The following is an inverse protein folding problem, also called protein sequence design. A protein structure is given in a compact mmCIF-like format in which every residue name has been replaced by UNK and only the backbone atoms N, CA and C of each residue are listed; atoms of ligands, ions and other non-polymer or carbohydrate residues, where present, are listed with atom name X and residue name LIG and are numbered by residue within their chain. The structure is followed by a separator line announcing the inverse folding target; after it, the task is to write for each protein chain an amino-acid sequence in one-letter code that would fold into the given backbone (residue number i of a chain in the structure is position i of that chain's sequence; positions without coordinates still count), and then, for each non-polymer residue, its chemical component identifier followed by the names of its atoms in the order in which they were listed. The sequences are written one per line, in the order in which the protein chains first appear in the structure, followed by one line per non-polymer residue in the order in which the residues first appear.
data_IF_727115528701
#
_entry.id   IF_727115528701
#
_cell.length_a   1.000
_cell.length_b   1.000
_cell.length_c   1.000
_cell.angle_alpha   90.00
_cell.angle_beta   90.00
_cell.angle_gamma   90.00
#
_symmetry.space_group_name_H-M   'P 1'
#
loop_
_entity.id
_entity.type
_entity.pdbx_description
1 polymer ?
#
# COMPACT_ATOMS: atom_id res chain seq x y z
N UNK A 1 9.65 -2.89 -0.13
CA UNK A 1 10.64 -3.27 0.07
C UNK A 1 10.27 -3.84 1.47
N UNK A 2 10.89 -4.98 2.13
CA UNK A 2 10.35 -5.60 3.32
C UNK A 2 10.29 -4.62 5.00
N UNK A 3 9.20 -4.68 5.63
CA UNK A 3 9.10 -3.76 6.65
C UNK A 3 9.19 -4.53 8.30
N UNK A 4 8.73 -6.00 8.06
CA UNK A 4 8.84 -6.85 9.19
C UNK A 4 9.16 -8.23 8.67
N UNK A 5 9.58 -8.91 9.59
CA UNK A 5 9.94 -10.53 9.26
C UNK A 5 8.86 -11.09 9.65
N UNK A 6 9.28 -12.77 8.30
CA UNK A 6 7.92 -13.36 8.32
C UNK A 6 6.90 -12.96 7.44
N UNK A 7 5.88 -13.90 7.35
CA UNK A 7 4.96 -13.62 5.81
C UNK A 7 4.50 -12.41 6.35
N UNK A 8 3.86 -11.95 4.79
CA UNK A 8 3.20 -10.72 4.36
C UNK A 8 3.97 -9.60 5.30
N UNK A 9 5.42 -9.84 5.27
CA UNK A 9 6.06 -8.56 5.67
C UNK A 9 6.66 -7.45 4.92
N UNK A 10 6.15 -7.76 3.25
CA UNK A 10 6.57 -6.67 2.15
C UNK A 10 5.52 -7.39 0.80
N UNK A 11 5.05 -6.81 0.16
CA UNK A 11 3.88 -6.80 -1.39
C UNK A 11 3.58 -6.16 -1.21
N UNK A 12 2.10 -6.48 -1.79
CA UNK A 12 1.32 -5.63 -2.13
C UNK A 12 0.01 -6.53 -1.77
N UNK A 13 -0.01 -7.56 -1.01
CA UNK A 13 -1.27 -7.93 -0.44
C UNK A 13 -1.99 -7.26 0.16
N UNK A 14 -3.38 -7.25 0.17
CA UNK A 14 -4.36 -6.48 0.94
C UNK A 14 -4.02 -6.77 2.45
N UNK A 15 -3.84 -7.20 3.35
CA UNK A 15 -3.02 -7.45 4.26
C UNK A 15 -1.73 -6.39 4.87
N UNK A 16 -1.06 -6.45 3.60
CA UNK A 16 0.16 -5.98 4.43
C UNK A 16 -0.39 -4.31 3.81
N UNK A 17 -0.57 -4.28 2.78
CA UNK A 17 -0.86 -2.52 2.96
C UNK A 17 -1.35 -1.78 4.21
N UNK A 18 -2.66 -3.29 4.76
CA UNK A 18 -3.40 -2.17 5.91
C UNK A 18 -2.29 -2.10 6.95
N UNK A 19 -1.78 -3.65 7.23
CA UNK A 19 -0.98 -3.09 8.44
C UNK A 19 0.29 -2.50 8.34
N UNK A 20 0.66 -1.98 7.28
CA UNK A 20 1.87 -1.31 6.73
C UNK A 20 1.25 0.37 6.76
N UNK A 21 0.23 1.19 6.21
CA UNK A 21 -0.41 1.99 6.50
C UNK A 21 -0.50 2.49 7.71
N UNK A 22 -1.27 1.84 8.81
CA UNK A 22 -1.87 1.59 10.30
C UNK A 22 0.18 1.73 11.10
N UNK A 23 1.09 1.28 10.96
CA UNK A 23 1.82 1.53 11.30
C UNK A 23 3.16 2.61 10.78
N UNK A 24 2.46 2.79 9.89
CA UNK A 24 3.10 4.13 9.36
C UNK A 24 2.28 5.73 9.97
N UNK A 25 0.94 5.27 9.72
CA UNK A 25 -0.09 6.57 10.64
C UNK A 25 0.80 6.88 12.03
N UNK A 26 1.21 5.49 13.02
CA UNK A 26 1.21 5.45 14.03
C UNK A 26 2.73 6.20 14.43
N UNK A 27 3.56 5.98 13.48
CA UNK A 27 4.76 6.24 13.53
C UNK A 27 4.76 7.62 13.41
N UNK A 28 4.31 8.48 12.10
CA UNK A 28 4.27 9.21 12.19
C UNK A 28 3.11 10.82 12.95
N UNK A 29 2.25 9.89 13.67
CA UNK A 29 1.59 10.37 14.82
C UNK A 29 0.54 11.48 13.80
N UNK A 30 -0.07 10.68 12.94
CA UNK A 30 -1.35 11.41 11.74
C UNK A 30 -2.08 10.69 11.49
N UNK A 31 -3.33 11.11 11.47
CA UNK A 31 -4.64 10.40 11.16
C UNK A 31 -4.61 10.03 9.45
N UNK A 32 -4.21 10.12 8.74
CA UNK A 32 -3.57 10.11 7.75
C UNK A 32 -2.94 10.74 6.57
N UNK A 33 -2.46 10.30 5.29
CA UNK A 33 -1.44 11.13 4.57
C UNK A 33 -1.66 11.72 3.37
N UNK A 34 -0.93 12.49 2.86
CA UNK A 34 -1.89 13.43 2.01
C UNK A 34 -1.81 11.88 0.48
N UNK A 35 -0.64 11.29 0.27
CA UNK A 35 -0.14 10.63 -0.57
C UNK A 35 0.59 9.16 -0.04
N UNK A 36 -0.18 8.00 -0.64
CA UNK A 36 0.37 6.69 -0.02
C UNK A 36 0.72 5.73 -1.64
N UNK A 37 1.73 5.38 -1.36
CA UNK A 37 1.82 4.69 -3.07
C UNK A 37 2.61 3.44 -3.00
N UNK A 38 2.16 2.83 -3.62
CA UNK A 38 2.81 1.51 -3.64
C UNK A 38 4.20 1.79 -4.33
N UNK A 39 5.73 1.02 -3.99
CA UNK A 39 7.00 1.44 -3.69
C UNK A 39 7.60 0.84 -5.11
N UNK A 40 6.50 -0.69 -5.09
CA UNK A 40 7.56 -1.11 -6.79
C UNK A 40 6.50 -2.00 -6.69
N UNK A 41 5.86 -2.60 -8.12
CA UNK A 41 5.14 -3.69 -8.36
C UNK A 41 5.81 -4.91 -7.70
N UNK A 42 4.31 -6.01 -7.41
CA UNK A 42 4.31 -6.82 -6.90
C UNK A 42 3.55 -7.99 -7.59
N UNK A 43 4.20 -9.06 -8.58
CA UNK A 43 4.31 -9.95 -9.48
C UNK A 43 3.26 -11.10 -8.90
N UNK A 44 3.64 -11.21 -7.54
CA UNK A 44 2.60 -12.43 -6.61
C UNK A 44 1.09 -12.12 -6.21
N UNK A 45 1.24 -10.56 -6.32
CA UNK A 45 -0.08 -9.72 -5.63
C UNK A 45 -1.41 -9.60 -6.96
N UNK A 46 -2.29 -10.59 -7.17
CA UNK A 46 -3.19 -9.75 -8.12
C UNK A 46 -3.62 -7.99 -8.06
N UNK A 47 -3.14 -7.26 -9.11
CA UNK A 47 -3.70 -5.70 -9.23
C UNK A 47 -4.90 -5.60 -8.78
N UNK A 48 -5.54 -6.45 -9.28
CA UNK A 48 -7.38 -5.86 -8.51
C UNK A 48 -7.17 -6.25 -7.01
N UNK A 49 -6.40 -7.19 -6.45
CA UNK A 49 -6.49 -6.90 -4.86
C UNK A 49 -6.19 -5.74 -4.48
N UNK A 50 -4.76 -5.33 -4.91
CA UNK A 50 -3.87 -4.27 -4.34
C UNK A 50 -4.99 -2.76 -4.73
N UNK A 51 -5.43 -2.82 -5.82
CA UNK A 51 -6.53 -1.41 -6.09
C UNK A 51 -7.65 -1.51 -5.45
N UNK A 52 -7.82 -2.64 -4.83
CA UNK A 52 -9.29 -2.61 -3.73
C UNK A 52 -8.67 -1.85 -2.43
N UNK A 53 -7.56 -2.88 -1.90
CA UNK A 53 -7.11 -2.02 -0.90
C UNK A 53 -6.81 -1.12 -0.55
N UNK A 54 -6.55 -0.24 -2.02
CA UNK A 54 -6.17 1.06 -1.90
C UNK A 54 -7.53 2.13 -1.88
N UNK A 55 -8.41 2.12 -2.80
CA UNK A 55 -8.89 2.01 -2.89
C UNK A 55 -10.14 2.53 -1.33
N UNK A 56 -10.26 1.35 -0.45
CA UNK A 56 -10.91 1.15 0.87
C UNK A 56 -9.82 1.50 2.19
N UNK A 57 -8.51 2.29 1.64
CA UNK A 57 -8.07 3.15 2.59
C UNK A 57 -8.49 4.67 2.23
N UNK A 58 -8.83 4.70 1.18
CA UNK A 58 -8.90 6.42 0.58
C UNK A 58 -10.54 6.48 1.13
N UNK A 59 -11.08 5.56 1.40
CA UNK A 59 -12.80 5.55 1.90
C UNK A 59 -12.80 5.51 3.10
N UNK A 60 -11.64 4.95 3.72
CA UNK A 60 -11.40 4.66 5.33
C UNK A 60 -10.63 6.12 5.81
N UNK A 61 -10.42 7.29 4.81
CA UNK A 61 -9.88 8.67 4.89
C UNK A 61 -8.29 8.58 5.40
N UNK A 62 -7.59 7.43 4.99
CA UNK A 62 -6.23 7.18 5.64
C UNK A 62 -5.37 7.77 4.50
N UNK A 63 -5.72 7.76 3.36
CA UNK A 63 -5.01 8.92 2.27
C UNK A 63 -6.33 9.40 1.65
N UNK A 64 -5.29 10.20 0.82
CA UNK A 64 -6.32 11.31 -0.20
C UNK A 64 -5.91 11.12 -2.00
N UNK A 65 -4.85 10.69 -1.90
CA UNK A 65 -4.18 10.48 -3.04
C UNK A 65 -3.93 9.26 -2.97
N UNK A 66 -3.36 8.57 -3.86
CA UNK A 66 -2.79 7.17 -4.55
C UNK A 66 -1.23 7.40 -5.36
N UNK A 67 -0.36 6.33 -5.22
CA UNK A 67 0.98 6.76 -6.23
C UNK A 67 1.28 5.50 -6.62
N UNK A 68 1.86 5.38 -7.59
CA UNK A 68 2.82 4.19 -7.89
C UNK A 68 3.77 4.53 -8.41
N UNK A 69 4.96 3.68 -8.08
CA UNK A 69 6.52 4.13 -8.38
C UNK A 69 7.21 3.05 -9.07
N UNK A 70 8.07 2.70 -9.73
CA UNK A 70 8.65 2.14 -10.30
C UNK A 70 7.99 1.15 -11.44
N UNK A 71 6.51 1.40 -11.49
CA UNK A 71 5.59 0.88 -12.28
C UNK A 71 5.95 1.06 -14.12
N UNK A 72 6.07 -0.16 -14.71
CA UNK A 72 6.42 0.40 -16.51
C UNK A 72 4.78 0.82 -16.71
N UNK A 73 5.12 1.66 -18.42
CA UNK A 73 3.86 2.28 -18.52
C UNK A 73 2.60 1.38 -19.04
N UNK A 74 3.28 -0.04 -19.41
CA UNK A 74 2.58 -0.95 -19.86
C UNK A 74 2.77 -2.29 -19.14
N UNK A 75 1.83 -2.00 -17.72
CA UNK A 75 1.87 -3.18 -16.65
C UNK A 75 1.75 -4.53 -16.86
N UNK A 76 1.37 -4.89 -17.86
CA UNK A 76 1.05 -6.12 -18.89
C UNK A 76 1.16 -7.42 -17.78
#
# INVERSE_FOLDING_TARGET
GRVWDGPLGAGLSRKHIFDAMDQSLERLGVDYVDLYQAHAPDQDAPIEETLEAFEDLVRAGKTRYLGFSNFDRDPA
#
